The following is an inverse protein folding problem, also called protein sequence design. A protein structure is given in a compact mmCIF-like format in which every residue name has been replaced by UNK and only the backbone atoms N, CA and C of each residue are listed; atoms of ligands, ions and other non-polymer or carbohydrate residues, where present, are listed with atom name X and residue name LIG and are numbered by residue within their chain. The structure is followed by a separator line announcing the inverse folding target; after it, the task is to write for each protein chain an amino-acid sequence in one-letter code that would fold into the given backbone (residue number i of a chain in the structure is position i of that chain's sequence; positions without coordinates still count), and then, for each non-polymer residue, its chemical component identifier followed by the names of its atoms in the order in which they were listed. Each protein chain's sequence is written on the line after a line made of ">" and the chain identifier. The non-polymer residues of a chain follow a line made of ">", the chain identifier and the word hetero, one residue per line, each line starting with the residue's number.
data_IF_609070061392
#
_entry.id   IF_609070061392
#
_cell.length_a   1.000
_cell.length_b   1.000
_cell.length_c   1.000
_cell.angle_alpha   90.00
_cell.angle_beta   90.00
_cell.angle_gamma   90.00
#
_symmetry.space_group_name_H-M   'P 1'
#
loop_
_entity.id
_entity.type
_entity.pdbx_description
1 polymer ?
#
# COMPACT_ATOMS: atom_id res chain seq x y z
N UNK A 1 4.57 3.07 13.78
CA UNK A 1 3.81 2.43 13.68
C UNK A 1 2.67 3.29 12.62
N UNK A 2 2.63 3.00 11.64
CA UNK A 2 1.27 3.85 10.96
C UNK A 2 0.16 2.78 10.60
N UNK A 3 -0.58 2.91 10.59
CA UNK A 3 -2.22 2.29 9.76
C UNK A 3 -2.52 2.95 8.68
N UNK A 4 -2.40 2.68 7.25
CA UNK A 4 -2.58 3.43 6.08
C UNK A 4 -3.73 2.84 5.41
N UNK A 5 -4.91 3.29 5.28
CA UNK A 5 -5.86 2.92 4.23
C UNK A 5 -6.15 3.19 2.86
N UNK A 6 -5.78 1.81 1.95
CA UNK A 6 -5.60 1.93 0.67
C UNK A 6 -6.96 2.22 -0.20
N UNK A 7 -7.50 2.35 -0.67
CA UNK A 7 -9.00 2.51 -1.23
C UNK A 7 -8.63 2.83 -2.85
N UNK A 8 -10.05 2.47 -3.49
CA UNK A 8 -9.66 2.47 -5.08
C UNK A 8 -11.09 2.16 -5.54
N UNK A 9 -11.98 3.53 -6.30
CA UNK A 9 -12.97 3.20 -7.43
C UNK A 9 -12.83 1.93 -8.97
N UNK A 10 -11.21 2.08 -8.60
CA UNK A 10 -10.67 1.16 -10.14
C UNK A 10 -9.94 0.23 -10.19
N UNK A 11 -9.15 -0.78 -10.65
CA UNK A 11 -8.26 -1.64 -10.49
C UNK A 11 -7.06 -1.22 -10.08
N UNK A 12 -6.28 -0.92 -8.83
CA UNK A 12 -4.68 -0.70 -8.86
C UNK A 12 -4.05 -1.81 -7.73
N UNK A 13 -3.16 -2.55 -8.18
CA UNK A 13 -2.17 -2.94 -7.43
C UNK A 13 -1.33 -1.89 -6.84
N UNK A 14 -1.29 -1.80 -5.68
CA UNK A 14 -0.75 -0.54 -4.91
C UNK A 14 0.60 -1.05 -4.76
N UNK A 15 1.61 -0.59 -4.56
CA UNK A 15 2.50 -0.69 -3.75
C UNK A 15 3.15 0.59 -3.17
N UNK A 16 4.55 0.01 -1.97
CA UNK A 16 5.15 0.94 -1.10
C UNK A 16 6.36 0.46 -0.68
N UNK A 17 7.20 1.77 -0.98
CA UNK A 17 8.78 1.50 -1.07
C UNK A 17 8.82 1.29 0.71
N UNK A 18 10.40 1.20 0.61
CA UNK A 18 10.95 1.03 2.12
C UNK A 18 10.74 0.07 2.49
N UNK A 19 9.05 -0.29 3.54
CA UNK A 19 9.02 -1.39 4.72
C UNK A 19 7.77 -2.14 4.31
N UNK A 20 7.91 -3.34 4.19
CA UNK A 20 6.73 -4.40 4.37
C UNK A 20 5.44 -3.97 5.28
N UNK A 21 4.49 -3.96 5.00
CA UNK A 21 3.55 -4.61 5.25
C UNK A 21 2.57 -5.35 5.76
N UNK A 22 1.60 -5.76 6.70
CA UNK A 22 0.72 -6.73 6.74
C UNK A 22 -0.69 -6.01 7.14
N UNK A 23 -1.41 -6.86 5.67
CA UNK A 23 -2.83 -6.46 5.87
C UNK A 23 -3.49 -6.75 7.19
N UNK A 24 -3.99 -5.26 7.86
CA UNK A 24 -5.25 -5.71 8.66
C UNK A 24 -6.91 -6.10 8.51
N UNK A 25 -7.16 -5.14 7.66
CA UNK A 25 -8.25 -5.93 6.75
C UNK A 25 -8.69 -5.33 5.34
N UNK A 26 -9.95 -6.03 4.97
CA UNK A 26 -10.41 -5.43 3.31
C UNK A 26 -11.86 -5.30 3.79
N UNK A 27 -11.90 -4.04 3.09
CA UNK A 27 -13.73 -3.71 3.09
C UNK A 27 -14.46 -3.97 4.52
N UNK A 28 -13.65 -3.54 6.08
CA UNK A 28 -14.10 -4.10 7.36
C UNK A 28 -14.16 -5.29 7.82
N UNK A 29 -14.09 -6.17 6.90
CA UNK A 29 -13.62 -7.69 7.28
C UNK A 29 -12.11 -8.62 7.38
N UNK A 30 -12.02 -9.52 7.34
CA UNK A 30 -10.70 -10.05 7.88
C UNK A 30 -9.87 -10.05 6.68
N UNK A 31 -8.46 -9.94 6.40
CA UNK A 31 -7.81 -10.12 5.11
C UNK A 31 -8.27 -11.30 4.44
N UNK A 32 -7.92 -11.56 3.29
CA UNK A 32 -8.26 -12.34 2.32
C UNK A 32 -7.13 -13.62 1.79
N UNK A 33 -7.10 -14.09 1.42
CA UNK A 33 -6.26 -15.52 1.34
C UNK A 33 -5.48 -15.10 1.01
N UNK A 34 -4.75 -14.37 0.01
CA UNK A 34 -3.66 -13.98 -0.35
C UNK A 34 -2.79 -12.83 0.37
N UNK A 35 -3.87 -12.11 1.35
CA UNK A 35 -3.07 -11.01 1.84
C UNK A 35 -2.33 -11.65 3.25
N UNK A 36 -2.27 -12.60 3.70
CA UNK A 36 -1.59 -13.26 4.78
C UNK A 36 -0.02 -13.08 4.61
N UNK A 37 0.78 -12.30 5.07
CA UNK A 37 2.05 -12.51 5.76
C UNK A 37 2.76 -11.04 5.38
N UNK A 38 3.67 -10.68 5.22
CA UNK A 38 4.52 -9.82 4.65
C UNK A 38 4.42 -9.73 2.93
N UNK A 39 4.13 -8.20 2.75
CA UNK A 39 4.18 -7.53 1.79
C UNK A 39 4.32 -6.14 1.41
N UNK A 40 4.69 -6.21 0.08
CA UNK A 40 5.05 -4.73 -0.03
C UNK A 40 3.73 -3.73 -1.50
N UNK A 41 3.28 -4.82 -1.62
CA UNK A 41 2.14 -4.94 -2.82
C UNK A 41 0.54 -5.31 -2.44
N UNK A 42 -0.49 -4.64 -2.52
CA UNK A 42 -1.56 -5.05 -2.86
C UNK A 42 -2.47 -5.44 -3.60
N UNK A 43 -3.13 -5.90 -4.03
CA UNK A 43 -4.12 -5.76 -5.09
C UNK A 43 -5.90 -5.38 -4.59
N UNK A 44 -6.22 -4.33 -5.22
CA UNK A 44 -7.10 -3.30 -4.89
C UNK A 44 -8.56 -3.65 -6.23
N UNK A 45 -9.11 -4.08 -5.99
CA UNK A 45 -10.15 -4.00 -7.18
C UNK A 45 -11.16 -2.69 -6.44
N UNK A 46 -12.00 -2.44 -7.66
CA UNK A 46 -13.12 -1.29 -7.96
C UNK A 46 -13.91 -1.63 -6.61
N UNK A 47 -14.51 -0.41 -5.73
CA UNK A 47 -14.63 0.01 -4.75
C UNK A 47 -14.30 -1.15 -3.38
N UNK A 48 -12.85 -1.49 -3.93
CA UNK A 48 -12.27 -2.07 -2.20
C UNK A 48 -11.47 -0.78 -1.48
N UNK A 49 -10.95 -1.63 0.11
CA UNK A 49 -10.60 -0.56 0.59
C UNK A 49 -9.56 -1.90 1.08
N UNK A 50 -8.77 -1.63 1.61
CA UNK A 50 -7.61 -2.03 2.89
C UNK A 50 -6.65 -1.38 3.93
N UNK A 51 -6.91 -1.83 5.08
CA UNK A 51 -5.74 -1.11 6.18
C UNK A 51 -4.87 -1.80 6.45
N UNK A 52 -3.42 -1.57 5.67
CA UNK A 52 -2.25 -2.04 6.40
C UNK A 52 -1.42 -1.51 7.29
N UNK A 53 -0.74 -2.40 8.25
CA UNK A 53 0.06 -1.75 9.04
C UNK A 53 1.73 -2.34 8.96
N UNK A 54 2.11 -0.89 8.66
CA UNK A 54 3.40 -0.38 7.93
C UNK A 54 4.41 0.44 9.26
N UNK A 55 5.69 -0.62 9.22
CA UNK A 55 6.60 0.46 10.19
C UNK A 55 7.82 0.89 9.59
N UNK A 56 7.94 2.02 9.29
CA UNK A 56 8.98 3.08 9.20
C UNK A 56 10.16 3.16 10.32
N UNK A 57 10.71 2.60 9.91
CA UNK A 57 12.15 2.23 11.34
C UNK A 57 13.50 2.23 11.25
N UNK A 58 13.77 1.91 10.01
CA UNK A 58 15.10 1.12 9.17
C UNK A 58 15.79 2.66 8.85
N UNK A 59 15.08 2.94 8.09
CA UNK A 59 15.70 4.43 7.34
C UNK A 59 14.62 5.67 6.79
N UNK A 60 15.68 6.41 7.08
CA UNK A 60 15.31 8.04 6.64
C UNK A 60 15.55 8.68 5.45
N UNK A 61 14.99 9.06 4.94
CA UNK A 61 14.33 9.44 3.47
C UNK A 61 12.79 9.41 2.70
N UNK A 62 13.32 10.09 1.04
CA UNK A 62 12.04 10.35 0.63
C UNK A 62 11.75 8.73 -0.37
N UNK A 63 10.94 8.29 -0.21
CA UNK A 63 10.53 7.10 -0.87
C UNK A 63 8.59 6.86 -1.71
N UNK A 64 8.63 6.40 -2.59
CA UNK A 64 7.74 6.19 -3.39
C UNK A 64 6.45 5.31 -2.74
N UNK A 65 5.17 5.64 -3.13
CA UNK A 65 3.46 4.91 -3.07
C UNK A 65 3.38 5.21 -4.09
N UNK A 66 2.96 4.37 -5.00
CA UNK A 66 2.63 4.37 -6.58
C UNK A 66 1.84 2.99 -6.94
N UNK A 67 0.69 3.34 -8.14
CA UNK A 67 0.44 2.31 -8.57
C UNK A 67 1.12 1.18 -9.13
N UNK A 68 1.17 -0.09 -9.01
CA UNK A 68 1.92 -0.74 -10.08
C UNK A 68 1.55 -1.38 -11.67
N UNK A 69 0.57 -0.83 -11.98
CA UNK A 69 0.44 -0.99 -13.27
C UNK A 69 1.25 0.31 -13.77
N UNK A 70 1.93 -0.43 -14.82
CA UNK A 70 3.22 0.85 -15.38
C UNK A 70 2.30 1.90 -16.15
N UNK A 71 1.39 1.82 -16.67
CA UNK A 71 1.17 2.73 -17.32
C UNK A 71 0.08 4.28 -16.46
N UNK A 72 -0.29 3.46 -15.33
CA UNK A 72 -0.94 4.28 -14.72
C UNK A 72 0.44 5.14 -13.59
N UNK A 73 1.57 4.30 -13.66
CA UNK A 73 2.86 5.05 -13.03
C UNK A 73 3.06 5.85 -13.73
N UNK A 74 3.21 5.42 -15.02
CA UNK A 74 3.63 7.08 -15.79
C UNK A 74 3.23 7.53 -15.70
N UNK A 75 1.70 8.10 -16.16
CA UNK A 75 0.60 8.92 -16.24
C UNK A 75 0.41 9.27 -14.62
N UNK A 76 1.60 9.63 -14.04
CA UNK A 76 1.34 9.98 -12.71
C UNK A 76 1.12 9.79 -11.45
N UNK A 77 0.56 7.96 -11.13
CA UNK A 77 -0.53 7.79 -10.20
C UNK A 77 0.58 6.84 -9.40
N UNK A 78 1.34 8.36 -8.99
CA UNK A 78 2.40 8.68 -7.58
C UNK A 78 2.23 9.21 -6.81
N UNK A 79 2.87 9.17 -5.73
CA UNK A 79 2.92 10.05 -4.49
C UNK A 79 4.62 10.17 -3.62
N UNK A 80 5.09 10.48 -3.09
CA UNK A 80 5.83 10.53 -2.08
C UNK A 80 5.87 10.44 -1.07
N UNK A 81 6.36 9.87 0.22
CA UNK A 81 6.55 10.19 1.39
C UNK A 81 7.61 10.25 2.21
N UNK A 82 7.87 11.01 3.29
CA UNK A 82 8.94 11.20 3.84
C UNK A 82 9.05 10.47 5.43
N UNK A 83 9.91 9.99 5.48
CA UNK A 83 10.45 8.75 6.59
C UNK A 83 11.37 10.29 7.76
N UNK A 84 11.01 10.49 8.69
CA UNK A 84 11.79 10.75 9.60
C UNK A 84 11.85 10.21 11.20
N UNK A 85 13.17 10.35 12.09
CA UNK A 85 13.06 9.77 13.69
C UNK A 85 12.24 10.48 13.91
#
# INVERSE_FOLDING_TARGET
>A
MEVWRLATDAYHPVHIHLSPFQVLSRNGGPPGPTDHGWKDTIDLRPKQYADVAIRFDDYVGRYLLHCHNLEHEDMAMMATFRTSR
#
